data_IF_251178336968
#
_entry.id   IF_251178336968
#
_cell.length_a   1.000
_cell.length_b   1.000
_cell.length_c   1.000
_cell.angle_alpha   90.00
_cell.angle_beta   90.00
_cell.angle_gamma   90.00
#
_symmetry.space_group_name_H-M   'P 1'
#
loop_
_entity.id
_entity.type
_entity.pdbx_description
1 polymer ?
#
# COMPACT_ATOMS: atom_id res chain seq x y z
N UNK A 1 29.18 1.45 -10.14
CA UNK A 1 29.34 2.13 -10.91
C UNK A 1 28.76 3.88 -9.93
N UNK A 2 29.77 3.72 -9.10
CA UNK A 2 29.43 5.06 -8.53
C UNK A 2 29.70 6.46 -9.12
N UNK A 3 28.70 7.27 -9.21
CA UNK A 3 28.78 8.78 -10.02
C UNK A 3 28.68 9.82 -8.91
N UNK A 4 30.12 10.23 -9.11
CA UNK A 4 30.66 11.08 -8.23
C UNK A 4 29.63 12.56 -8.49
N UNK A 5 29.32 12.80 -7.22
CA UNK A 5 28.36 14.16 -7.00
C UNK A 5 29.76 15.60 -7.04
N UNK A 6 29.25 16.11 -8.16
CA UNK A 6 30.08 17.28 -8.23
C UNK A 6 29.27 18.33 -7.61
N UNK A 7 30.14 19.22 -6.87
CA UNK A 7 29.59 19.91 -5.58
C UNK A 7 29.87 21.37 -6.21
N UNK A 8 28.72 21.85 -6.81
CA UNK A 8 29.04 23.53 -7.30
C UNK A 8 29.47 24.35 -6.24
N UNK A 9 30.40 24.98 -6.44
CA UNK A 9 30.40 26.14 -5.04
C UNK A 9 29.78 27.25 -5.61
N UNK A 10 29.09 28.27 -5.05
CA UNK A 10 29.05 29.52 -5.65
C UNK A 10 30.15 30.33 -5.10
N UNK A 11 30.71 30.71 -6.31
CA UNK A 11 31.44 32.09 -6.56
C UNK A 11 30.91 33.70 -5.85
N UNK A 12 30.43 34.06 -5.18
CA UNK A 12 29.91 34.96 -5.32
C UNK A 12 30.61 36.00 -5.55
N UNK A 13 30.80 37.16 -6.66
CA UNK A 13 30.73 38.53 -6.91
C UNK A 13 31.40 38.41 -8.26
N UNK A 14 31.36 38.60 -9.56
CA UNK A 14 31.99 39.59 -10.64
C UNK A 14 32.50 41.01 -9.95
N UNK A 15 33.38 41.33 -9.98
CA UNK A 15 34.30 42.40 -9.59
C UNK A 15 33.99 43.48 -10.70
N UNK A 16 34.04 44.69 -10.65
CA UNK A 16 33.56 45.72 -11.31
C UNK A 16 34.52 46.59 -11.95
N UNK A 17 36.00 45.94 -11.99
CA UNK A 17 36.97 46.84 -12.20
C UNK A 17 37.57 47.09 -13.27
N UNK A 18 36.99 46.48 -14.62
CA UNK A 18 37.21 46.44 -15.83
C UNK A 18 36.54 47.16 -16.78
N UNK A 19 36.09 47.99 -16.81
CA UNK A 19 35.95 49.29 -17.82
C UNK A 19 36.82 50.10 -18.03
N UNK A 20 37.62 49.97 -19.91
CA UNK A 20 38.55 50.85 -20.30
C UNK A 20 37.75 51.99 -19.86
N UNK A 21 38.84 53.26 -19.00
CA UNK A 21 38.51 54.48 -19.66
C UNK A 21 38.90 55.16 -20.63
N UNK A 22 38.41 55.20 -21.72
CA UNK A 22 38.90 55.97 -22.95
C UNK A 22 37.53 56.82 -23.56
N UNK A 23 38.03 58.40 -23.64
CA UNK A 23 37.21 59.11 -24.49
C UNK A 23 36.13 58.65 -25.36
N UNK A 24 34.99 58.57 -24.69
CA UNK A 24 33.22 59.42 -25.38
C UNK A 24 32.69 60.59 -25.28
N UNK A 25 32.75 61.61 -25.94
CA UNK A 25 31.91 62.29 -25.93
C UNK A 25 30.50 61.90 -26.70
N UNK A 26 29.60 61.18 -26.20
CA UNK A 26 28.59 60.22 -26.66
C UNK A 26 27.23 61.23 -25.96
N UNK A 27 26.25 61.60 -26.90
CA UNK A 27 24.73 61.76 -26.59
C UNK A 27 24.39 61.45 -25.26
N UNK A 28 23.99 62.37 -24.48
CA UNK A 28 23.24 61.91 -23.05
C UNK A 28 22.37 60.84 -23.08
N UNK A 29 22.13 60.37 -24.09
CA UNK A 29 20.73 59.93 -24.31
C UNK A 29 21.17 58.54 -24.60
N UNK A 30 22.51 58.17 -25.86
CA UNK A 30 22.89 56.74 -25.75
C UNK A 30 23.29 56.24 -24.72
N UNK A 31 23.96 56.82 -23.47
CA UNK A 31 24.26 56.49 -21.97
C UNK A 31 22.87 55.49 -21.30
N UNK A 32 22.06 56.73 -21.43
CA UNK A 32 20.87 55.79 -20.82
C UNK A 32 20.50 54.57 -21.52
N UNK A 33 20.18 54.70 -22.90
CA UNK A 33 19.93 53.42 -23.46
C UNK A 33 20.72 52.44 -22.99
N UNK A 34 22.15 52.26 -23.35
CA UNK A 34 23.13 51.36 -22.86
C UNK A 34 23.09 50.73 -21.44
N UNK A 35 22.49 51.48 -20.25
CA UNK A 35 22.61 51.20 -18.76
C UNK A 35 21.09 50.22 -18.68
N UNK A 36 20.26 50.81 -19.49
CA UNK A 36 19.22 50.30 -19.60
C UNK A 36 19.13 48.22 -20.19
N UNK A 37 19.86 48.24 -21.38
CA UNK A 37 20.19 47.31 -21.98
C UNK A 37 21.04 46.34 -21.01
N UNK A 38 22.07 46.39 -20.50
CA UNK A 38 22.80 45.97 -19.43
C UNK A 38 22.22 45.26 -18.22
N UNK A 39 21.17 46.48 -17.75
CA UNK A 39 20.79 45.63 -17.14
C UNK A 39 19.36 44.59 -16.65
N UNK A 40 18.84 44.85 -17.93
CA UNK A 40 18.06 43.39 -18.92
C UNK A 40 18.27 42.25 -19.12
N UNK A 41 19.54 42.54 -19.79
CA UNK A 41 20.62 41.32 -19.98
C UNK A 41 21.04 39.89 -18.71
N UNK A 42 21.47 41.03 -17.73
CA UNK A 42 21.59 40.51 -16.25
C UNK A 42 20.87 39.69 -15.56
N UNK A 43 19.56 40.52 -15.85
CA UNK A 43 18.22 40.13 -14.69
C UNK A 43 18.11 38.34 -15.63
N UNK A 44 18.10 38.82 -17.34
CA UNK A 44 17.66 37.66 -17.80
C UNK A 44 18.62 36.34 -17.80
N UNK A 45 19.78 36.41 -17.61
CA UNK A 45 21.14 35.45 -17.21
C UNK A 45 20.89 34.95 -15.24
N UNK A 46 19.99 35.84 -14.65
CA UNK A 46 19.79 35.17 -13.44
C UNK A 46 18.49 34.26 -13.24
N UNK A 47 17.93 34.99 -13.70
CA UNK A 47 16.25 34.24 -14.04
C UNK A 47 16.58 33.02 -15.04
N UNK A 48 17.10 32.85 -16.05
CA UNK A 48 17.72 31.41 -16.79
C UNK A 48 18.40 30.82 -15.97
N UNK A 49 19.66 31.01 -15.23
CA UNK A 49 20.15 30.19 -13.99
C UNK A 49 19.22 29.71 -12.61
N UNK A 50 18.87 30.48 -12.35
CA UNK A 50 17.64 30.33 -11.48
C UNK A 50 16.37 29.09 -11.86
N UNK A 51 16.30 29.22 -13.43
CA UNK A 51 15.01 28.24 -13.82
C UNK A 51 15.81 26.97 -14.25
N UNK A 52 17.42 26.99 -14.27
CA UNK A 52 17.72 25.57 -14.55
C UNK A 52 18.25 24.99 -12.92
N UNK A 53 18.75 25.78 -11.71
CA UNK A 53 18.23 25.04 -10.84
C UNK A 53 17.49 24.84 -10.24
N UNK A 54 16.04 25.43 -10.26
CA UNK A 54 14.65 25.06 -9.89
C UNK A 54 14.42 23.29 -10.67
N UNK A 55 14.72 23.40 -11.77
CA UNK A 55 14.34 21.91 -13.00
C UNK A 55 15.69 20.89 -12.45
N UNK A 56 16.92 21.29 -12.11
CA UNK A 56 17.72 20.48 -11.30
C UNK A 56 17.21 19.85 -10.00
N UNK A 57 16.18 20.84 -9.18
CA UNK A 57 16.01 20.08 -7.90
C UNK A 57 14.41 19.42 -8.12
N UNK A 58 13.75 19.72 -8.54
CA UNK A 58 12.69 19.05 -9.20
C UNK A 58 12.97 17.43 -9.72
N UNK A 59 14.03 17.46 -10.52
CA UNK A 59 14.46 16.60 -10.88
C UNK A 59 14.77 15.82 -9.48
N UNK A 60 15.42 15.90 -8.85
CA UNK A 60 15.91 15.36 -7.55
C UNK A 60 14.59 15.09 -6.63
N UNK A 61 13.95 16.01 -6.70
CA UNK A 61 12.95 15.45 -5.67
C UNK A 61 12.01 14.36 -6.14
N UNK A 62 11.69 14.45 -7.51
CA UNK A 62 11.50 13.16 -8.00
C UNK A 62 11.77 11.57 -7.76
N UNK A 63 13.36 12.02 -8.05
CA UNK A 63 14.40 10.59 -8.11
C UNK A 63 14.05 10.21 -6.25
N UNK A 64 13.90 11.13 -5.54
CA UNK A 64 14.05 10.62 -4.21
C UNK A 64 12.74 9.99 -3.92
N UNK A 65 11.60 11.00 -4.23
CA UNK A 65 10.28 10.16 -4.29
C UNK A 65 10.12 8.70 -4.57
N UNK A 66 11.04 8.42 -5.92
CA UNK A 66 10.69 7.30 -6.49
C UNK A 66 11.72 6.18 -5.80
N UNK A 67 12.90 6.88 -5.13
CA UNK A 67 13.70 6.06 -4.04
C UNK A 67 12.81 5.56 -2.50
N UNK A 68 12.47 6.71 -2.35
CA UNK A 68 11.65 6.31 -1.13
C UNK A 68 10.29 5.37 -1.13
N UNK A 69 9.45 5.05 -2.31
CA UNK A 69 8.80 4.07 -2.71
C UNK A 69 9.27 2.85 -2.62
N UNK A 70 11.06 3.34 -3.40
CA UNK A 70 10.95 1.30 -3.57
C UNK A 70 11.68 0.75 -2.39
N UNK A 71 11.97 2.09 -1.49
CA UNK A 71 13.01 1.25 -0.41
C UNK A 71 11.60 0.26 0.42
N UNK A 72 9.90 1.12 0.50
CA UNK A 72 9.06 1.42 1.52
C UNK A 72 8.35 -0.22 0.74
N UNK A 73 8.49 -1.14 -0.63
CA UNK A 73 8.11 -1.64 -1.50
C UNK A 73 9.21 -2.85 -0.84
N UNK A 74 10.52 -2.47 -0.67
CA UNK A 74 11.29 -3.73 0.11
C UNK A 74 11.65 -3.73 1.01
N UNK A 75 11.29 -2.77 2.26
CA UNK A 75 10.17 -3.62 3.64
C UNK A 75 9.67 -4.59 3.74
N UNK A 76 8.20 -4.05 3.30
CA UNK A 76 7.31 -5.20 2.76
C UNK A 76 7.55 -6.15 2.47
N UNK A 77 8.22 -6.48 1.36
CA UNK A 77 8.70 -7.72 0.96
C UNK A 77 9.98 -8.50 2.12
N UNK A 78 10.64 -8.14 2.41
CA UNK A 78 11.14 -8.28 3.85
C UNK A 78 10.23 -8.78 4.83
N UNK A 79 9.28 -7.78 5.28
CA UNK A 79 8.42 -7.95 6.22
C UNK A 79 7.19 -9.40 5.98
N UNK A 80 7.23 -9.51 4.46
CA UNK A 80 6.60 -11.32 4.18
C UNK A 80 7.17 -12.11 3.99
N UNK A 81 8.62 -11.56 3.69
CA UNK A 81 9.58 -13.58 3.63
C UNK A 81 9.97 -13.68 4.94
N UNK A 82 10.34 -12.42 6.04
CA UNK A 82 10.17 -12.86 7.54
C UNK A 82 9.33 -14.21 8.09
N UNK A 83 8.12 -13.43 7.76
CA UNK A 83 6.65 -14.48 8.20
C UNK A 83 6.81 -15.53 7.76
N UNK A 84 7.04 -15.67 6.54
CA UNK A 84 7.33 -17.42 6.07
C UNK A 84 8.66 -18.07 6.54
N UNK A 85 9.25 -17.58 7.08
CA UNK A 85 10.45 -17.71 7.55
C UNK A 85 9.97 -17.97 9.13
N UNK A 86 9.43 -17.46 10.01
CA UNK A 86 8.94 -17.65 11.26
C UNK A 86 7.97 -18.81 11.03
N UNK A 87 6.87 -18.87 9.96
CA UNK A 87 6.04 -20.20 9.41
C UNK A 87 6.50 -21.31 9.51
N UNK A 88 8.15 -21.43 8.99
CA UNK A 88 8.52 -22.64 8.07
C UNK A 88 9.06 -23.25 9.78
N UNK A 89 9.85 -22.78 10.50
CA UNK A 89 10.58 -23.12 11.98
C UNK A 89 9.56 -23.90 12.82
N UNK A 90 8.48 -23.09 12.87
CA UNK A 90 7.02 -23.54 13.76
C UNK A 90 6.97 -24.75 12.86
N UNK A 91 6.99 -25.22 12.02
CA UNK A 91 6.55 -26.32 11.54
C UNK A 91 7.54 -27.53 11.84
N UNK A 92 8.91 -27.25 11.42
CA UNK A 92 10.15 -28.05 11.81
C UNK A 92 10.62 -28.61 12.84
N UNK A 93 10.12 -27.41 14.05
CA UNK A 93 10.18 -27.89 15.45
C UNK A 93 8.75 -28.88 16.07
N UNK A 94 7.54 -28.97 15.57
CA UNK A 94 6.16 -29.45 15.41
C UNK A 94 6.77 -31.34 14.65
N UNK A 95 7.76 -31.69 14.33
CA UNK A 95 7.50 -33.08 13.74
C UNK A 95 8.69 -34.30 14.61
N UNK A 96 9.09 -33.37 15.98
CA UNK A 96 9.68 -34.69 16.59
C UNK A 96 8.53 -34.58 18.17
N UNK A 97 8.95 -36.00 18.56
CA UNK A 97 7.98 -36.25 19.88
C UNK A 97 5.91 -36.40 19.52
N UNK A 98 6.26 -37.44 18.45
CA UNK A 98 4.85 -38.62 18.54
C UNK A 98 4.91 -39.93 19.09
N UNK A 99 5.44 -40.08 20.11
CA UNK A 99 5.44 -41.83 20.80
C UNK A 99 4.41 -41.47 22.01
N UNK A 100 3.33 -42.11 22.19
CA UNK A 100 2.92 -42.50 23.09
C UNK A 100 1.16 -42.44 23.29
N UNK A 101 0.51 -43.72 23.08
CA UNK A 101 -0.64 -43.59 24.32
C UNK A 101 -1.75 -43.28 24.01
N UNK A 102 -3.24 -44.01 23.01
CA UNK A 102 -4.46 -43.64 22.93
C UNK A 102 -4.60 -44.63 24.14
N UNK A 103 -5.59 -43.88 24.84
CA UNK A 103 -6.47 -44.21 26.09
C UNK A 103 -7.97 -43.77 25.71
N UNK A 104 -8.90 -44.45 25.32
CA UNK A 104 -10.00 -44.20 25.37
C UNK A 104 -10.73 -44.04 27.32
N UNK A 105 -11.35 -43.45 26.96
CA UNK A 105 -12.57 -43.53 28.35
C UNK A 105 -13.26 -42.46 28.21
N UNK A 106 -14.79 -43.01 27.97
CA UNK A 106 -16.00 -42.70 27.53
C UNK A 106 -16.65 -42.08 29.15
N UNK A 107 -17.13 -40.82 29.31
CA UNK A 107 -17.85 -40.81 30.38
C UNK A 107 -19.36 -40.03 29.93
N UNK A 108 -20.23 -40.27 30.23
CA UNK A 108 -21.51 -39.17 29.85
C UNK A 108 -21.85 -38.78 31.27
N UNK A 109 -22.25 -37.22 31.60
CA UNK A 109 -22.71 -36.63 32.54
C UNK A 109 -23.67 -35.10 32.03
N UNK A 110 -24.90 -35.14 32.45
CA UNK A 110 -25.94 -34.28 32.12
C UNK A 110 -26.46 -33.25 33.56
N UNK A 111 -27.19 -32.04 32.37
CA UNK A 111 -27.69 -31.08 33.18
C UNK A 111 -27.19 -29.71 33.73
N UNK A 112 -27.52 -28.53 33.13
CA UNK A 112 -29.06 -28.44 32.68
C UNK A 112 -29.09 -26.95 33.97
N UNK A 113 -29.05 -25.42 33.13
CA UNK A 113 -29.39 -24.41 33.81
C UNK A 113 -30.08 -23.11 33.02
N UNK A 114 -31.57 -22.85 32.61
CA UNK A 114 -31.38 -21.71 31.27
C UNK A 114 -31.34 -20.62 32.32
N UNK A 115 -31.21 -19.47 31.99
CA UNK A 115 -31.83 -18.06 32.30
C UNK A 115 -31.58 -17.10 31.11
N UNK A 116 -32.64 -16.61 30.14
CA UNK A 116 -32.96 -15.35 30.07
C UNK A 116 -33.35 -14.32 31.01
N UNK A 117 -33.76 -13.15 30.44
CA UNK A 117 -33.95 -12.30 29.38
C UNK A 117 -33.28 -11.24 29.18
N UNK A 118 -32.72 -10.17 27.98
CA UNK A 118 -33.68 -8.90 27.88
C UNK A 118 -33.58 -8.89 25.89
N UNK A 119 -34.78 -7.88 25.82
CA UNK A 119 -34.91 -7.73 24.63
C UNK A 119 -33.94 -6.48 24.12
N UNK A 120 -33.61 -6.47 23.13
CA UNK A 120 -33.65 -5.00 22.34
C UNK A 120 -33.61 -5.36 20.64
N UNK A 121 -34.74 -4.59 20.35
CA UNK A 121 -35.10 -4.60 18.93
C UNK A 121 -34.82 -3.55 18.03
N UNK A 122 -33.33 -4.14 17.16
CA UNK A 122 -33.48 -2.83 15.59
C UNK A 122 -33.42 -3.25 14.58
N UNK A 123 -34.00 -3.01 13.88
CA UNK A 123 -34.43 -3.78 12.12
C UNK A 123 -33.26 -3.26 11.49
N UNK A 124 -31.95 -4.13 11.12
CA UNK A 124 -31.89 -4.57 9.68
C UNK A 124 -31.35 -5.88 9.58
N UNK A 125 -32.22 -6.90 9.09
CA UNK A 125 -31.40 -8.01 8.59
C UNK A 125 -30.98 -8.52 7.49
N UNK A 126 -29.99 -8.81 8.03
CA UNK A 126 -28.90 -9.44 6.66
C UNK A 126 -28.15 -10.33 7.82
N UNK A 127 -28.54 -11.32 8.08
CA UNK A 127 -27.40 -12.66 8.46
C UNK A 127 -25.92 -12.28 9.52
N UNK A 128 -26.94 -11.45 10.31
CA UNK A 128 -26.04 -11.15 11.68
C UNK A 128 -25.51 -12.91 12.43
N UNK A 129 -26.20 -14.10 11.92
CA UNK A 129 -25.69 -15.53 12.33
C UNK A 129 -24.59 -15.65 12.51
N UNK A 130 -23.56 -14.92 11.52
CA UNK A 130 -22.27 -15.71 11.97
C UNK A 130 -20.87 -15.10 11.89
N UNK A 131 -21.71 -14.07 12.71
CA UNK A 131 -20.75 -13.33 13.15
C UNK A 131 -20.38 -13.87 14.75
N UNK A 132 -21.09 -13.54 15.23
CA UNK A 132 -21.25 -14.82 16.64
C UNK A 132 -20.66 -16.40 16.44
N UNK A 133 -20.70 -16.69 15.69
CA UNK A 133 -20.26 -18.26 15.46
C UNK A 133 -18.85 -18.03 15.10
N UNK A 134 -18.51 -16.74 14.12
CA UNK A 134 -16.69 -16.24 13.92
C UNK A 134 -15.99 -16.68 15.00
N UNK A 135 -16.57 -15.51 15.69
CA UNK A 135 -16.03 -15.22 16.97
C UNK A 135 -15.72 -16.28 18.26
N UNK A 136 -16.73 -17.08 18.14
CA UNK A 136 -17.01 -18.26 18.88
C UNK A 136 -15.79 -19.39 18.57
N UNK A 137 -15.44 -19.56 17.53
CA UNK A 137 -14.79 -19.95 16.61
C UNK A 137 -13.01 -19.52 16.87
N UNK A 138 -12.94 -18.27 16.46
CA UNK A 138 -11.69 -17.81 16.59
C UNK A 138 -10.86 -18.07 18.47
N UNK A 139 -12.31 -17.88 19.27
CA UNK A 139 -12.23 -18.17 20.66
C UNK A 139 -11.45 -18.98 20.79
N UNK A 140 -12.36 -20.66 20.69
CA UNK A 140 -12.08 -21.85 20.93
C UNK A 140 -10.59 -22.15 20.18
N UNK A 141 -10.16 -21.84 19.05
CA UNK A 141 -8.71 -21.67 18.30
C UNK A 141 -8.02 -20.67 19.67
N UNK A 142 -8.07 -19.71 20.40
CA UNK A 142 -7.31 -19.04 21.00
C UNK A 142 -7.33 -19.65 22.45
N UNK A 143 -8.07 -20.47 22.97
CA UNK A 143 -7.83 -21.12 24.32
C UNK A 143 -7.09 -22.63 24.10
N UNK A 144 -7.02 -22.98 22.29
CA UNK A 144 -5.59 -24.28 22.24
C UNK A 144 -4.23 -24.17 22.48
N UNK A 145 -3.57 -22.83 22.86
CA UNK A 145 -2.29 -22.24 23.01
C UNK A 145 -1.48 -22.20 21.90
N UNK A 146 -1.64 -22.75 21.34
CA UNK A 146 -0.43 -22.97 19.90
C UNK A 146 -1.10 -21.94 18.56
N UNK A 147 -1.80 -20.96 18.65
CA UNK A 147 -2.56 -20.36 17.32
C UNK A 147 -1.43 -19.91 16.44
N UNK A 148 -1.38 -20.96 15.45
CA UNK A 148 -0.71 -20.39 14.05
C UNK A 148 -1.39 -20.08 12.81
N UNK A 149 -0.92 -19.51 11.35
CA UNK A 149 -2.10 -19.46 10.50
C UNK A 149 -2.51 -20.40 10.16
N UNK A 150 -2.18 -21.83 10.08
CA UNK A 150 -2.53 -22.88 9.71
C UNK A 150 -3.66 -23.36 10.65
N UNK A 151 -3.99 -23.34 11.26
CA UNK A 151 -4.89 -23.30 12.56
C UNK A 151 -6.35 -22.55 12.08
N UNK A 152 -5.65 -21.26 11.60
CA UNK A 152 -6.72 -20.41 11.11
C UNK A 152 -7.23 -20.35 9.76
N UNK A 153 -6.70 -20.88 8.97
CA UNK A 153 -6.67 -21.66 7.32
C UNK A 153 -8.66 -22.38 7.71
N UNK A 154 -8.92 -22.80 8.19
CA UNK A 154 -10.24 -23.39 8.31
C UNK A 154 -11.25 -22.22 8.46
N UNK A 155 -10.60 -21.02 9.05
CA UNK A 155 -11.82 -20.08 8.77
C UNK A 155 -12.35 -19.84 7.56
N UNK A 156 -11.11 -19.59 6.48
CA UNK A 156 -11.18 -19.19 5.28
C UNK A 156 -12.19 -20.19 4.22
N UNK A 157 -12.49 -21.79 4.84
CA UNK A 157 -13.14 -23.05 4.29
C UNK A 157 -14.65 -22.59 4.93
N UNK A 158 -14.86 -22.02 5.92
CA UNK A 158 -16.16 -22.21 6.32
C UNK A 158 -16.76 -20.27 6.86
N UNK A 159 -16.21 -18.95 6.41
CA UNK A 159 -16.45 -17.60 6.44
C UNK A 159 -16.21 -17.15 5.07
N UNK A 160 -17.12 -16.65 4.51
CA UNK A 160 -17.05 -15.43 3.49
C UNK A 160 -16.09 -14.81 3.88
N UNK A 161 -14.76 -13.85 2.93
CA UNK A 161 -13.91 -13.25 2.76
C UNK A 161 -14.60 -11.66 3.49
N UNK A 162 -16.29 -11.36 2.96
CA UNK A 162 -16.86 -10.46 3.89
C UNK A 162 -17.09 -10.49 4.91
N UNK A 163 -17.23 -11.86 6.01
CA UNK A 163 -17.59 -11.99 6.78
C UNK A 163 -16.35 -11.87 7.83
N UNK A 164 -15.10 -12.06 7.57
CA UNK A 164 -13.64 -11.61 7.70
C UNK A 164 -13.26 -10.17 7.87
N UNK A 165 -13.66 -9.90 6.99
CA UNK A 165 -13.82 -7.92 6.67
C UNK A 165 -14.38 -7.67 7.94
N UNK A 166 -15.69 -8.06 7.94
CA UNK A 166 -16.62 -7.17 8.78
C UNK A 166 -16.43 -7.76 10.32
N UNK A 167 -15.81 -8.88 10.54
CA UNK A 167 -15.07 -8.95 11.97
C UNK A 167 -13.82 -8.39 12.33
N UNK A 168 -13.33 -8.10 11.85
CA UNK A 168 -11.91 -6.73 11.55
C UNK A 168 -11.97 -5.38 11.97
N UNK A 169 -13.39 -5.14 11.63
CA UNK A 169 -13.99 -3.70 11.92
C UNK A 169 -15.18 -3.90 13.47
N UNK A 170 -15.16 -5.17 14.07
CA UNK A 170 -15.80 -5.30 15.30
C UNK A 170 -14.79 -4.93 16.73
N UNK A 171 -15.58 -4.76 17.52
CA UNK A 171 -14.83 -4.51 19.28
C UNK A 171 -14.28 -5.84 19.25
N UNK A 172 -14.67 -7.15 19.42
CA UNK A 172 -14.27 -7.91 19.70
C UNK A 172 -12.76 -8.56 19.38
N UNK A 173 -12.71 -8.29 17.63
CA UNK A 173 -11.15 -8.31 16.96
C UNK A 173 -10.27 -7.14 17.68
N UNK A 174 -10.76 -5.93 17.93
CA UNK A 174 -10.31 -4.88 18.87
C UNK A 174 -9.07 -5.82 20.07
N UNK A 175 -10.34 -6.36 20.55
CA UNK A 175 -9.89 -7.23 22.45
C UNK A 175 -8.75 -7.90 21.86
N UNK A 176 -8.42 -8.74 20.45
CA UNK A 176 -7.70 -9.51 20.52
C UNK A 176 -6.45 -9.66 20.48
N UNK A 177 -4.99 -10.23 20.90
CA UNK A 177 -4.18 -10.29 20.97
C UNK A 177 -3.14 -9.79 19.59
N UNK A 178 -2.39 -8.62 19.50
CA UNK A 178 -1.64 -7.87 18.21
C UNK A 178 -1.25 -9.36 17.54
N UNK A 179 -0.69 -10.53 18.15
CA UNK A 179 -0.05 -11.63 17.10
C UNK A 179 -1.77 -12.50 16.70
N UNK A 180 -2.82 -12.15 17.50
CA UNK A 180 -3.84 -13.12 16.46
C UNK A 180 -4.43 -12.34 15.21
N UNK A 181 -4.83 -10.83 15.73
CA UNK A 181 -5.02 -9.26 14.64
C UNK A 181 -4.22 -9.88 13.42
N UNK A 182 -2.84 -10.01 13.67
CA UNK A 182 -1.84 -10.22 12.64
C UNK A 182 -2.20 -11.33 11.99
N UNK A 183 -2.64 -12.44 12.39
CA UNK A 183 -2.95 -13.37 11.50
C UNK A 183 -4.46 -13.76 10.76
N UNK A 184 -5.09 -12.93 11.30
CA UNK A 184 -6.71 -12.79 10.91
C UNK A 184 -6.16 -12.05 9.53
N UNK A 185 -5.75 -10.35 9.46
CA UNK A 185 -4.99 -9.66 8.72
C UNK A 185 -5.05 -10.36 7.46
N UNK A 186 -3.60 -11.63 7.73
CA UNK A 186 -2.84 -12.23 7.13
C UNK A 186 -3.85 -12.91 6.38
N UNK A 187 -4.26 -13.52 6.68
CA UNK A 187 -5.62 -14.47 6.22
C UNK A 187 -6.19 -13.84 5.17
N UNK A 188 -6.77 -12.88 5.42
CA UNK A 188 -7.78 -11.26 4.68
C UNK A 188 -7.34 -11.37 4.03
N UNK A 189 -5.63 -11.05 3.81
CA UNK A 189 -4.79 -10.71 2.92
C UNK A 189 -4.32 -11.72 1.46
N UNK A 190 -4.24 -13.02 2.20
CA UNK A 190 -3.89 -14.41 1.21
C UNK A 190 -5.39 -14.29 0.15
N UNK A 191 -6.19 -14.42 0.89
CA UNK A 191 -7.75 -14.79 -0.06
C UNK A 191 -8.11 -13.22 -0.72
N UNK A 192 -8.02 -12.47 -0.57
CA UNK A 192 -8.35 -10.90 -1.09
C UNK A 192 -6.88 -11.41 -2.25
N UNK A 193 -5.52 -11.45 -2.19
CA UNK A 193 -4.44 -12.06 -3.43
C UNK A 193 -4.50 -12.97 -4.04
N UNK A 194 -5.49 -14.08 -4.10
CA UNK A 194 -5.82 -15.09 -4.57
C UNK A 194 -6.72 -14.80 -5.67
N UNK A 195 -7.92 -14.04 -5.40
CA UNK A 195 -8.48 -13.20 -6.34
C UNK A 195 -7.53 -12.66 -7.61
N UNK A 196 -6.92 -12.05 -7.21
CA UNK A 196 -5.77 -11.56 -8.93
C UNK A 196 -5.25 -13.01 -9.41
N UNK A 197 -5.11 -13.74 -8.81
CA UNK A 197 -4.19 -14.86 -9.37
C UNK A 197 -5.38 -15.42 -10.36
N UNK A 198 -6.76 -15.84 -10.41
CA UNK A 198 -7.63 -16.15 -11.50
C UNK A 198 -7.39 -15.53 -12.47
N UNK A 199 -8.21 -16.38 -13.63
CA UNK A 199 -8.10 -16.00 -15.02
C UNK A 199 -9.39 -14.48 -15.25
N UNK A 200 -10.28 -14.93 -14.51
CA UNK A 200 -11.35 -14.18 -14.41
C UNK A 200 -11.45 -13.70 -12.89
N UNK A 201 -10.98 -12.33 -12.73
CA UNK A 201 -11.08 -11.74 -11.78
C UNK A 201 -12.42 -11.19 -11.54
N UNK A 202 -13.07 -11.46 -9.89
CA UNK A 202 -14.49 -10.77 -9.56
C UNK A 202 -13.72 -10.67 -8.18
N UNK A 203 -13.70 -9.00 -7.90
CA UNK A 203 -13.58 -8.65 -6.47
C UNK A 203 -14.77 -9.20 -5.54
N UNK A 204 -14.63 -9.42 -4.28
CA UNK A 204 -15.36 -9.64 -3.48
C UNK A 204 -15.62 -8.63 -2.49
N UNK A 205 -14.86 -7.85 -2.34
CA UNK A 205 -14.85 -6.54 -1.91
C UNK A 205 -14.62 -5.01 -2.50
N UNK A 206 -15.51 -4.01 -1.54
CA UNK A 206 -15.23 -2.45 -2.50
C UNK A 206 -13.22 -2.19 -2.63
N UNK A 207 -13.57 -1.49 -3.59
CA UNK A 207 -11.66 -1.51 -4.14
C UNK A 207 -10.74 -0.45 -3.04
N UNK A 208 -11.11 0.05 -2.17
CA UNK A 208 -10.88 0.44 -0.86
C UNK A 208 -9.76 -0.73 0.14
N UNK A 209 -10.77 -1.86 0.20
CA UNK A 209 -10.16 -2.61 0.82
C UNK A 209 -9.11 -2.87 0.59
N UNK A 210 -9.14 -3.60 -0.33
CA UNK A 210 -8.02 -3.96 -1.48
C UNK A 210 -6.49 -3.01 -1.53
N UNK A 211 -6.95 -1.61 -1.03
CA UNK A 211 -5.80 -0.71 -0.79
C UNK A 211 -5.29 -0.42 0.42
N UNK A 212 -6.35 -0.38 1.31
CA UNK A 212 -6.04 -0.70 2.95
C UNK A 212 -4.91 -1.51 3.22
N UNK A 213 -5.78 -2.90 2.72
CA UNK A 213 -4.77 -3.89 2.91
C UNK A 213 -3.52 -4.06 2.22
N UNK A 214 -3.26 -3.38 1.30
CA UNK A 214 -2.27 -3.21 0.67
C UNK A 214 -1.96 -4.32 -0.11
N UNK A 215 -3.06 -5.24 -1.10
CA UNK A 215 -2.99 -5.98 -1.93
C UNK A 215 -2.75 -5.31 -3.30
N UNK A 216 -3.47 -3.94 -3.15
CA UNK A 216 -3.31 -3.35 -4.81
C UNK A 216 -2.38 -2.14 -4.09
N UNK A 217 -1.70 -1.19 -5.27
CA UNK A 217 -1.41 -0.10 -4.45
C UNK A 217 -2.49 1.27 -4.48
N UNK A 218 -2.23 1.95 -3.64
CA UNK A 218 -2.85 3.26 -3.49
C UNK A 218 -2.62 4.09 -5.30
N UNK A 219 -3.98 5.02 -5.84
CA UNK A 219 -3.46 5.74 -6.35
C UNK A 219 -2.51 6.97 -6.36
N UNK A 220 -1.68 7.39 -7.17
CA UNK A 220 -0.70 8.23 -6.82
C UNK A 220 -1.67 9.57 -7.47
N UNK A 221 -0.73 10.89 -6.18
CA UNK A 221 -1.62 11.89 -6.43
C UNK A 221 -1.32 12.12 -7.75
N UNK A 222 -2.40 13.17 -8.36
CA UNK A 222 -2.16 13.62 -9.94
C UNK A 222 -3.08 12.63 -11.33
N UNK A 223 -3.30 11.06 -10.45
CA UNK A 223 -3.98 10.08 -11.40
C UNK A 223 -5.33 10.08 -11.10
N UNK A 224 -6.02 9.66 -11.66
CA UNK A 224 -7.69 10.03 -11.57
C UNK A 224 -8.23 8.07 -11.11
N UNK A 225 -6.85 7.24 -12.32
CA UNK A 225 -7.88 6.17 -12.45
C UNK A 225 -6.17 5.37 -12.77
N UNK A 226 -6.68 3.99 -12.83
CA UNK A 226 -5.27 3.24 -12.87
C UNK A 226 -5.09 2.98 -14.21
N UNK A 227 -6.32 2.80 -15.24
CA UNK A 227 -5.88 2.95 -16.68
C UNK A 227 -4.54 4.30 -16.61
N UNK A 228 -4.51 5.27 -16.19
CA UNK A 228 -3.74 6.84 -16.50
C UNK A 228 -2.38 6.25 -15.81
N UNK A 229 -2.42 5.66 -14.55
CA UNK A 229 -1.59 5.42 -13.85
C UNK A 229 -0.98 4.38 -14.56
N UNK A 230 -1.27 3.40 -15.36
CA UNK A 230 -0.02 2.37 -16.32
C UNK A 230 0.50 3.12 -16.88
N UNK A 231 0.41 3.82 -17.64
CA UNK A 231 0.66 4.73 -18.71
C UNK A 231 2.26 5.32 -18.01
N UNK A 232 2.06 5.52 -16.51
CA UNK A 232 3.19 6.06 -15.91
C UNK A 232 4.37 5.65 -15.60
N UNK A 233 5.46 6.52 -15.95
CA UNK A 233 7.17 6.03 -15.18
C UNK A 233 6.97 4.99 -13.70
N UNK A 234 5.92 5.66 -12.91
CA UNK A 234 5.52 4.94 -11.67
C UNK A 234 5.18 3.92 -11.96
N UNK A 235 4.66 3.36 -12.71
CA UNK A 235 3.83 2.35 -13.24
C UNK A 235 5.24 1.18 -13.49
N UNK A 236 5.93 1.75 -14.11
CA UNK A 236 7.29 0.96 -14.71
C UNK A 236 8.26 0.70 -13.97
N UNK A 237 8.00 1.24 -12.50
CA UNK A 237 8.81 1.05 -11.73
C UNK A 237 8.48 -0.20 -10.71
N UNK A 238 7.25 -0.31 -10.63
CA UNK A 238 6.69 -1.54 -9.83
C UNK A 238 6.87 -2.51 -10.34
N UNK A 239 6.66 -3.53 -8.90
CA UNK A 239 6.50 -5.52 -9.18
C UNK A 239 6.13 -5.64 -10.25
N UNK A 240 6.64 -6.80 -10.41
CA UNK A 240 5.33 -7.49 -11.51
C UNK A 240 4.28 -8.09 -11.25
N UNK A 241 4.18 -8.47 -9.97
CA UNK A 241 2.78 -8.68 -9.29
C UNK A 241 2.02 -7.76 -9.29
N UNK A 242 2.26 -6.39 -8.90
CA UNK A 242 1.48 -5.12 -7.98
C UNK A 242 1.42 -4.73 -9.57
N UNK A 243 1.99 -4.93 -11.09
CA UNK A 243 1.63 -4.63 -12.44
C UNK A 243 0.57 -5.35 -12.99
N UNK A 244 0.76 -6.72 -12.92
CA UNK A 244 -0.49 -7.52 -12.97
C UNK A 244 -1.71 -7.49 -12.57
N UNK A 245 -1.89 -7.25 -10.98
CA UNK A 245 -2.80 -7.14 -10.41
C UNK A 245 -3.78 -5.75 -10.56
N UNK A 246 -3.15 -4.44 -11.03
CA UNK A 246 -3.77 -3.17 -11.91
C UNK A 246 -3.84 -3.06 -13.28
N UNK A 247 -3.10 -4.08 -14.05
CA UNK A 247 -3.67 -4.49 -15.58
C UNK A 247 -5.01 -5.43 -15.35
N UNK A 248 -5.06 -6.56 -14.34
CA UNK A 248 -6.49 -7.21 -14.02
C UNK A 248 -7.40 -5.98 -14.11
N UNK A 249 -7.26 -5.26 -12.91
CA UNK A 249 -8.21 -4.26 -12.45
C UNK A 249 -8.74 -3.43 -13.45
N UNK A 250 -7.66 -2.90 -14.57
CA UNK A 250 -8.17 -2.01 -15.59
C UNK A 250 -9.21 -3.21 -16.84
N UNK A 251 -8.76 -4.44 -16.33
CA UNK A 251 -9.75 -5.23 -17.34
C UNK A 251 -11.15 -5.28 -16.98
N UNK A 252 -11.63 -5.45 -15.85
CA UNK A 252 -12.42 -5.27 -15.14
C UNK A 252 -13.28 -4.10 -15.00
N UNK A 253 -12.38 -3.16 -14.99
CA UNK A 253 -13.39 -1.58 -14.98
C UNK A 253 -13.98 -1.94 -16.59
N UNK A 254 -13.04 -2.04 -17.45
CA UNK A 254 -13.19 -2.20 -19.02
C UNK A 254 -14.83 -2.90 -19.30
N UNK A 255 -14.89 -4.36 -18.75
CA UNK A 255 -15.68 -5.47 -18.93
C UNK A 255 -17.06 -4.71 -18.28
N UNK A 256 -17.01 -3.86 -17.12
CA UNK A 256 -18.17 -3.20 -16.35
C UNK A 256 -18.40 -2.45 -17.46
N UNK A 257 -18.37 -1.57 -17.82
CA UNK A 257 -17.98 -0.04 -18.99
C UNK A 257 -18.57 -0.93 -20.69
N UNK A 258 -18.56 -2.04 -20.88
CA UNK A 258 -19.00 -2.62 -22.26
C UNK A 258 -20.18 -3.21 -21.70
N UNK A 259 -20.00 -3.70 -20.53
CA UNK A 259 -21.64 -4.83 -20.49
C UNK A 259 -22.74 -3.57 -19.98
N UNK A 260 -22.52 -2.44 -19.59
CA UNK A 260 -23.90 -1.42 -19.64
C UNK A 260 -24.47 -1.34 -20.62
N UNK A 261 -23.65 -1.01 -22.08
CA UNK A 261 -23.81 -0.30 -23.23
C UNK A 261 -24.75 -1.63 -24.23
N UNK A 262 -25.06 -3.02 -23.85
CA UNK A 262 -25.78 -4.14 -24.28
C UNK A 262 -27.23 -4.08 -24.08
N UNK A 263 -27.75 -3.68 -22.86
CA UNK A 263 -29.01 -3.48 -22.53
C UNK A 263 -29.81 -1.94 -22.94
N UNK A 264 -30.44 -2.24 -24.12
CA UNK A 264 -30.87 -1.15 -24.73
C UNK A 264 -31.72 -1.84 -25.76
#
# INVERSE_FOLDING_TARGET
>A
MEKEFTTISFQNNPDISDIPNDKVRGDPQNIRWSGIKIRKMNNQRRIDSQSETIESLRDRIDELEIDSFIQNQNIKKLQQDFNKLKIKDIINKGKCDVKGHEKLVNDNGSIGSATSPLQISSTYSEDQGSIPKLVHQIQQSITRENISLRNLRYLKHHFSINHLVRYTKSDDFNSLSERIKRLINLLIYESLSEEFQRKDVTLSQKLNEYIERGVIPALPKGYNSYKQYSESILFKKLNKILKERITKLIQIEKKLTTGKNEKF
#
